data_IF_836202395297
#
_entry.id   IF_836202395297
#
_cell.length_a   1.000
_cell.length_b   1.000
_cell.length_c   1.000
_cell.angle_alpha   90.00
_cell.angle_beta   90.00
_cell.angle_gamma   90.00
#
_symmetry.space_group_name_H-M   'P 1'
#
loop_
_entity.id
_entity.type
_entity.pdbx_description
1 polymer ?
#
# COMPACT_ATOMS: atom_id res chain seq x y z
N UNK A 1 -6.85 -35.70 -3.28
CA UNK A 1 -6.79 -34.94 -3.59
C UNK A 1 -5.00 -34.46 -3.31
N UNK A 2 -4.27 -34.66 -4.21
CA UNK A 2 -2.44 -34.01 -3.92
C UNK A 2 -2.66 -32.59 -3.16
N UNK A 3 -1.97 -32.49 -2.68
CA UNK A 3 -2.23 -31.22 -1.52
C UNK A 3 -0.68 -30.56 -2.16
N UNK A 4 -0.71 -29.73 -2.94
CA UNK A 4 0.56 -29.21 -3.20
C UNK A 4 1.03 -28.24 -2.57
N UNK A 5 2.73 -28.46 -2.15
CA UNK A 5 2.78 -27.40 -1.39
C UNK A 5 3.86 -26.43 -2.77
N UNK A 6 3.64 -25.04 -2.32
CA UNK A 6 3.79 -24.00 -2.87
C UNK A 6 4.75 -23.17 -2.54
N UNK A 7 5.97 -22.43 -3.03
CA UNK A 7 6.98 -21.74 -2.64
C UNK A 7 6.56 -19.99 -2.86
N UNK A 8 6.50 -18.91 -2.49
CA UNK A 8 6.51 -17.74 -2.61
C UNK A 8 8.00 -16.84 -2.36
N UNK A 9 8.15 -16.63 -3.42
CA UNK A 9 9.72 -15.75 -2.94
C UNK A 9 9.73 -14.24 -3.46
N UNK A 10 10.05 -13.04 -2.88
CA UNK A 10 9.70 -11.85 -3.08
C UNK A 10 11.09 -11.37 -2.84
N UNK A 11 11.75 -10.34 -4.40
CA UNK A 11 13.28 -9.74 -3.63
C UNK A 11 12.95 -8.53 -4.08
N UNK A 12 13.63 -7.62 -3.82
CA UNK A 12 14.03 -5.86 -4.32
C UNK A 12 15.31 -6.45 -5.33
N UNK A 13 15.77 -5.91 -6.29
CA UNK A 13 16.18 -5.53 -7.37
C UNK A 13 18.12 -5.91 -7.06
N UNK A 14 18.45 -5.88 -5.90
CA UNK A 14 19.67 -5.84 -5.53
C UNK A 14 19.68 -7.85 -4.39
N UNK A 15 20.12 -8.46 -5.92
CA UNK A 15 19.82 -10.10 -5.47
C UNK A 15 20.85 -11.15 -5.21
N UNK A 16 21.52 -10.52 -3.64
CA UNK A 16 22.02 -12.02 -3.09
C UNK A 16 21.17 -12.89 -1.99
N UNK A 17 19.85 -12.45 -1.75
CA UNK A 17 19.14 -13.17 -1.03
C UNK A 17 17.95 -14.52 -2.05
N UNK A 18 17.93 -14.30 -3.43
CA UNK A 18 16.77 -15.07 -3.85
C UNK A 18 17.43 -16.33 -3.79
N UNK A 19 18.78 -16.67 -4.71
CA UNK A 19 18.85 -18.24 -4.02
C UNK A 19 18.85 -18.70 -2.97
N UNK A 20 19.25 -18.23 -2.36
CA UNK A 20 18.65 -19.01 -0.46
C UNK A 20 17.60 -18.82 -0.31
N UNK A 21 16.43 -18.15 -0.88
CA UNK A 21 15.09 -18.14 -0.17
C UNK A 21 14.99 -19.31 -1.07
N UNK A 22 14.87 -18.91 -2.95
CA UNK A 22 14.30 -20.77 -3.45
C UNK A 22 15.22 -21.84 -2.78
N UNK A 23 16.18 -21.73 -2.43
CA UNK A 23 17.16 -23.09 -1.91
C UNK A 23 16.26 -23.72 -0.39
N UNK A 24 16.19 -22.77 0.67
CA UNK A 24 14.87 -22.94 1.35
C UNK A 24 13.69 -23.48 1.05
N UNK A 25 13.06 -22.50 -0.03
CA UNK A 25 11.72 -23.29 -0.38
C UNK A 25 11.35 -24.41 -0.81
N UNK A 26 12.62 -24.86 -1.21
CA UNK A 26 12.76 -26.29 -1.89
C UNK A 26 12.75 -27.66 -0.98
N UNK A 27 13.88 -26.92 0.25
CA UNK A 27 14.34 -27.49 1.09
C UNK A 27 12.90 -27.82 2.35
N UNK A 28 12.31 -27.50 2.20
CA UNK A 28 10.84 -27.16 2.69
C UNK A 28 9.78 -28.12 2.10
N UNK A 29 10.09 -28.76 0.44
CA UNK A 29 9.50 -29.51 -0.44
C UNK A 29 8.65 -28.93 -1.10
N UNK A 30 8.43 -26.97 -1.53
CA UNK A 30 7.78 -26.54 -2.23
C UNK A 30 8.22 -26.94 -3.37
N UNK A 31 6.86 -27.83 -4.56
CA UNK A 31 6.59 -28.29 -5.62
C UNK A 31 6.95 -26.73 -6.67
N UNK A 32 6.07 -25.68 -6.74
CA UNK A 32 5.66 -24.86 -7.52
C UNK A 32 6.70 -23.88 -6.75
N UNK A 33 6.98 -22.61 -7.45
CA UNK A 33 7.83 -21.86 -6.64
C UNK A 33 7.62 -20.23 -7.56
N UNK A 34 6.49 -19.31 -7.35
CA UNK A 34 6.39 -18.01 -7.65
C UNK A 34 7.35 -17.17 -7.13
N UNK A 35 8.14 -16.34 -7.81
CA UNK A 35 8.93 -15.11 -8.25
C UNK A 35 9.26 -13.98 -8.26
N UNK A 36 8.69 -13.21 -7.17
CA UNK A 36 8.05 -11.50 -7.33
C UNK A 36 9.29 -11.15 -7.24
N UNK A 37 9.78 -10.53 -8.77
CA UNK A 37 10.95 -9.28 -8.67
C UNK A 37 10.30 -7.50 -8.89
N UNK A 38 10.94 -7.38 -7.68
CA UNK A 38 10.30 -5.88 -7.42
C UNK A 38 10.82 -4.61 -7.66
N UNK A 39 10.57 -4.06 -9.03
CA UNK A 39 11.30 -2.94 -9.43
C UNK A 39 11.05 -1.37 -9.67
N UNK A 40 11.79 -0.89 -8.83
CA UNK A 40 11.19 0.13 -7.87
C UNK A 40 9.60 0.54 -7.20
N UNK A 41 8.87 1.58 -8.29
CA UNK A 41 7.93 2.12 -7.89
C UNK A 41 6.19 1.04 -8.27
N UNK A 42 6.66 0.05 -9.24
CA UNK A 42 5.59 -0.51 -9.10
C UNK A 42 5.06 -1.20 -7.99
N UNK A 43 3.44 -1.02 -7.73
CA UNK A 43 2.89 -1.78 -6.59
C UNK A 43 2.34 -3.60 -7.36
N UNK A 44 2.26 -3.40 -8.32
CA UNK A 44 1.84 -4.26 -9.42
C UNK A 44 2.71 -6.35 -8.55
N UNK A 45 1.92 -7.07 -8.43
CA UNK A 45 2.16 -8.04 -8.31
C UNK A 45 1.78 -9.46 -8.66
N UNK A 46 2.57 -9.37 -10.05
CA UNK A 46 1.97 -10.45 -11.05
C UNK A 46 1.95 -11.95 -10.36
N UNK A 47 3.11 -12.21 -9.92
CA UNK A 47 3.49 -13.62 -9.63
C UNK A 47 2.38 -14.13 -8.04
N UNK A 48 2.26 -13.03 -7.46
CA UNK A 48 1.43 -12.86 -6.21
C UNK A 48 -0.03 -13.50 -6.78
N UNK A 49 -0.40 -12.65 -7.53
CA UNK A 49 -2.35 -12.86 -8.20
C UNK A 49 -2.33 -14.55 -9.02
N UNK A 50 -0.80 -14.74 -9.56
CA UNK A 50 -0.73 -16.43 -10.13
C UNK A 50 -0.93 -17.24 -9.20
N UNK A 51 0.30 -17.27 -7.69
CA UNK A 51 0.20 -17.98 -6.82
C UNK A 51 -1.72 -18.15 -6.13
N UNK A 52 -2.47 -17.19 -6.05
CA UNK A 52 -3.64 -16.92 -5.55
C UNK A 52 -4.62 -17.63 -6.74
N UNK A 53 -4.22 -17.40 -8.28
CA UNK A 53 -5.10 -18.19 -8.49
C UNK A 53 -4.87 -19.57 -9.19
N UNK A 54 -3.89 -20.06 -8.47
CA UNK A 54 -3.18 -21.34 -8.90
C UNK A 54 -3.78 -22.00 -7.54
N UNK A 55 -3.86 -21.69 -6.32
CA UNK A 55 -3.80 -22.40 -4.69
C UNK A 55 -5.14 -22.61 -4.72
N UNK A 56 -5.55 -24.11 -4.55
CA UNK A 56 -6.89 -24.74 -4.08
C UNK A 56 -6.69 -25.53 -2.66
N UNK A 57 -8.00 -26.04 -2.37
CA UNK A 57 -8.20 -26.18 -0.80
C UNK A 57 -7.11 -27.61 -0.40
N UNK A 58 -6.80 -27.32 0.63
CA UNK A 58 -5.38 -28.20 0.92
C UNK A 58 -3.66 -27.86 0.96
N UNK A 59 -4.03 -26.95 0.03
CA UNK A 59 -2.54 -26.60 -0.27
C UNK A 59 -1.96 -25.90 0.76
N UNK A 60 -0.66 -25.76 0.99
CA UNK A 60 0.02 -25.37 1.50
C UNK A 60 1.15 -24.21 1.13
N UNK A 61 1.12 -23.04 1.30
CA UNK A 61 1.69 -21.61 0.68
C UNK A 61 2.87 -21.27 1.75
N UNK A 62 4.25 -21.43 1.57
CA UNK A 62 5.39 -21.45 2.47
C UNK A 62 6.53 -20.03 1.82
N UNK A 63 6.33 -19.32 3.08
CA UNK A 63 7.60 -17.87 2.98
C UNK A 63 8.39 -18.21 3.22
N UNK A 64 9.40 -17.37 3.39
CA UNK A 64 11.00 -17.21 3.83
C UNK A 64 10.32 -16.17 5.46
N UNK A 65 9.41 -15.06 5.08
CA UNK A 65 8.87 -14.72 6.05
C UNK A 65 7.73 -14.04 5.74
N UNK A 66 7.18 -13.87 6.68
CA UNK A 66 5.91 -12.77 6.44
C UNK A 66 5.78 -11.28 5.85
N UNK A 67 6.80 -10.70 5.60
CA UNK A 67 7.27 -9.40 4.80
C UNK A 67 7.24 -9.39 3.55
N UNK A 68 7.85 -11.16 3.20
CA UNK A 68 7.96 -11.12 1.84
C UNK A 68 6.61 -11.31 0.99
N UNK A 69 5.38 -12.20 2.12
CA UNK A 69 4.28 -12.09 1.52
C UNK A 69 2.97 -10.49 1.61
N UNK A 70 3.35 -10.04 2.76
CA UNK A 70 2.44 -9.06 3.06
C UNK A 70 3.60 -7.63 2.92
N UNK A 71 2.81 -6.22 2.23
CA UNK A 71 3.84 -5.32 2.15
C UNK A 71 3.55 -3.97 3.20
N UNK A 72 2.52 -4.40 4.30
CA UNK A 72 1.62 -3.69 5.49
C UNK A 72 0.59 -5.22 6.16
N UNK A 73 0.57 -4.88 7.54
CA UNK A 73 0.70 -5.39 8.04
C UNK A 73 -1.27 -5.81 7.68
N UNK A 74 -1.49 -4.64 7.30
CA UNK A 74 -3.36 -4.55 6.48
C UNK A 74 -3.14 -6.00 5.19
N UNK A 75 -1.87 -5.51 4.50
CA UNK A 75 -1.97 -6.32 3.23
C UNK A 75 -1.68 -7.88 3.77
N UNK A 76 -0.77 -8.33 4.98
CA UNK A 76 -0.86 -9.38 5.10
C UNK A 76 -1.93 -10.28 5.49
N UNK A 77 -2.87 -9.49 6.38
CA UNK A 77 -3.76 -9.88 7.27
C UNK A 77 -5.05 -10.43 5.86
N UNK A 78 -5.62 -9.29 5.11
CA UNK A 78 -6.05 -9.78 4.01
C UNK A 78 -5.77 -10.91 2.97
N UNK A 79 -4.76 -11.34 2.90
CA UNK A 79 -4.16 -12.18 2.42
C UNK A 79 -4.06 -13.74 3.10
N UNK A 80 -3.71 -13.65 4.41
CA UNK A 80 -3.82 -14.71 4.87
C UNK A 80 -5.30 -15.16 5.76
N UNK A 81 -6.07 -13.84 4.97
CA UNK A 81 -7.69 -14.43 5.18
C UNK A 81 -8.19 -15.03 4.32
N UNK A 82 -7.56 -14.23 2.94
CA UNK A 82 -8.18 -14.64 1.34
C UNK A 82 -7.57 -16.24 1.72
N UNK A 83 -6.26 -16.83 2.00
CA UNK A 83 -6.06 -18.34 2.04
C UNK A 83 -6.70 -18.92 2.58
N UNK A 84 -7.32 -18.99 4.15
CA UNK A 84 -7.97 -19.21 4.71
C UNK A 84 -9.48 -19.76 4.01
N UNK A 85 -10.01 -18.75 3.70
CA UNK A 85 -11.41 -18.74 2.64
C UNK A 85 -11.38 -19.68 2.09
N UNK A 86 -10.29 -20.16 1.25
CA UNK A 86 -10.06 -20.57 0.22
C UNK A 86 -9.85 -22.38 1.02
N UNK A 87 -9.55 -22.28 2.32
CA UNK A 87 -8.66 -23.82 2.78
C UNK A 87 -7.51 -24.10 2.52
N UNK A 88 -6.96 -22.70 2.10
CA UNK A 88 -5.39 -22.63 1.80
C UNK A 88 -4.62 -23.07 3.57
N UNK A 89 -3.66 -23.50 3.88
CA UNK A 89 -2.48 -23.19 4.70
C UNK A 89 -1.43 -21.86 4.58
N UNK A 90 -0.56 -21.59 5.48
CA UNK A 90 0.14 -21.04 5.78
C UNK A 90 1.56 -20.83 6.48
N UNK A 91 2.81 -21.16 5.67
CA UNK A 91 3.72 -21.65 6.59
C UNK A 91 4.91 -20.44 6.32
N UNK A 92 4.95 -19.53 7.67
CA UNK A 92 6.35 -18.71 7.55
C UNK A 92 7.51 -19.18 8.38
N UNK A 93 8.63 -19.60 7.99
CA UNK A 93 9.76 -20.33 8.10
C UNK A 93 10.85 -19.33 9.04
N UNK A 94 10.51 -17.99 8.86
CA UNK A 94 11.45 -17.36 10.48
C UNK A 94 10.70 -16.79 11.40
N UNK A 95 9.29 -16.50 11.09
CA UNK A 95 8.73 -16.58 12.50
C UNK A 95 8.03 -17.77 13.03
N UNK A 96 8.16 -18.69 12.00
CA UNK A 96 7.79 -20.27 13.06
C UNK A 96 6.07 -20.53 12.67
N UNK A 97 5.60 -19.72 11.98
CA UNK A 97 4.36 -19.61 12.13
C UNK A 97 3.85 -20.38 11.22
N UNK A 98 3.00 -21.76 11.20
CA UNK A 98 2.10 -23.12 10.51
C UNK A 98 1.02 -22.60 10.84
N UNK A 99 0.02 -21.75 10.09
CA UNK A 99 -1.60 -21.93 10.03
C UNK A 99 -2.32 -23.07 10.03
N UNK A 100 -1.92 -24.29 10.06
CA UNK A 100 -2.54 -25.95 10.13
C UNK A 100 -2.83 -25.96 11.72
N UNK A 101 -2.03 -25.44 12.43
CA UNK A 101 -1.94 -25.93 13.92
C UNK A 101 -2.68 -24.52 14.72
N UNK A 102 -3.28 -25.32 15.89
CA UNK A 102 -4.10 -24.24 16.82
C UNK A 102 -3.16 -22.74 17.46
N UNK A 103 -2.16 -23.29 17.43
CA UNK A 103 -0.79 -22.47 18.09
C UNK A 103 -1.01 -21.51 17.23
N UNK A 104 -0.54 -22.02 15.86
CA UNK A 104 0.12 -20.88 14.54
C UNK A 104 -1.08 -20.14 14.14
N UNK A 105 -2.45 -20.36 14.44
CA UNK A 105 -3.83 -20.15 13.92
C UNK A 105 -3.77 -19.13 15.19
N UNK A 106 -3.99 -19.05 16.53
CA UNK A 106 -3.82 -18.43 17.84
C UNK A 106 -2.65 -16.69 17.35
N UNK A 107 -1.57 -17.71 16.89
CA UNK A 107 -0.30 -16.44 16.86
C UNK A 107 -0.61 -15.42 15.62
N UNK A 108 -1.37 -16.33 14.67
CA UNK A 108 -1.53 -14.95 13.70
C UNK A 108 -2.69 -14.02 14.06
N UNK A 109 -3.75 -14.53 14.70
CA UNK A 109 -4.88 -14.33 15.38
C UNK A 109 -4.61 -12.88 16.04
N UNK A 110 -3.44 -12.88 17.08
CA UNK A 110 -3.18 -12.35 17.90
C UNK A 110 -2.49 -10.95 17.49
N UNK A 111 -1.00 -11.54 16.52
CA UNK A 111 -0.84 -10.46 15.49
C UNK A 111 -1.56 -9.51 14.56
N UNK A 112 -2.66 -10.28 14.28
CA UNK A 112 -3.59 -9.31 13.29
C UNK A 112 -4.46 -8.47 14.37
N UNK A 113 -4.65 -9.29 15.52
CA UNK A 113 -5.36 -8.05 16.63
C UNK A 113 -4.27 -6.81 17.14
N UNK A 114 -3.41 -7.53 17.12
CA UNK A 114 -2.04 -6.13 17.32
C UNK A 114 -2.05 -5.14 16.43
N UNK A 115 -2.21 -5.45 15.38
CA UNK A 115 -2.10 -4.79 14.36
C UNK A 115 -3.27 -3.80 14.05
N UNK A 116 -4.31 -4.23 14.48
CA UNK A 116 -5.20 -3.77 14.43
C UNK A 116 -5.16 -2.60 15.53
N UNK A 117 -5.07 -2.59 16.82
CA UNK A 117 -5.00 -2.01 17.76
C UNK A 117 -3.88 -0.89 17.44
N UNK A 118 -3.04 -0.91 16.90
CA UNK A 118 -1.73 -0.29 16.89
C UNK A 118 -2.53 1.14 15.77
N UNK A 119 -3.04 0.83 14.32
CA UNK A 119 -3.54 1.50 13.57
C UNK A 119 -4.63 2.33 14.14
N UNK A 120 -5.41 1.60 15.01
CA UNK A 120 -6.86 2.45 16.05
C UNK A 120 -6.41 3.28 16.76
N UNK A 121 -5.11 3.16 17.53
CA UNK A 121 -4.14 4.06 18.30
C UNK A 121 -3.54 5.37 17.71
N UNK A 122 -3.15 5.05 16.45
CA UNK A 122 -2.32 6.19 15.46
C UNK A 122 -4.00 7.11 14.66
N UNK A 123 -5.06 6.43 14.58
CA UNK A 123 -6.15 7.18 13.94
C UNK A 123 -6.89 8.05 15.07
N UNK A 124 -7.02 7.70 16.22
CA UNK A 124 -7.23 7.81 17.37
C UNK A 124 -6.28 9.49 17.90
N UNK A 125 -5.36 9.59 17.94
CA UNK A 125 -3.77 10.41 18.11
C UNK A 125 -4.50 11.57 16.76
N UNK A 126 -4.19 11.09 15.78
CA UNK A 126 -4.44 11.64 14.69
C UNK A 126 -5.97 12.81 14.42
N UNK A 127 -6.71 11.59 15.06
CA UNK A 127 -7.88 12.72 14.87
C UNK A 127 -8.21 13.81 15.86
N UNK A 128 -7.51 13.60 17.40
CA UNK A 128 -7.33 14.64 18.58
C UNK A 128 -6.61 15.28 18.18
N UNK A 129 -5.24 14.97 17.30
CA UNK A 129 -4.19 16.25 16.63
C UNK A 129 -4.85 17.14 15.98
N UNK A 130 -5.40 17.01 14.70
CA UNK A 130 -6.55 17.50 13.88
C UNK A 130 -7.55 18.37 14.56
N UNK A 131 -7.95 17.56 15.84
CA UNK A 131 -9.01 18.50 16.45
C UNK A 131 -8.57 19.46 17.28
N UNK A 132 -7.15 19.79 17.60
CA UNK A 132 -6.73 20.54 18.34
C UNK A 132 -5.88 21.61 17.67
N UNK A 133 -5.58 21.22 16.28
CA UNK A 133 -5.10 21.78 15.41
C UNK A 133 -6.27 23.03 15.16
N UNK A 134 -7.39 22.65 14.32
CA UNK A 134 -9.09 23.13 14.07
C UNK A 134 -8.96 23.96 15.06
N UNK A 135 -9.26 23.49 16.62
CA UNK A 135 -9.22 24.30 17.60
C UNK A 135 -8.46 26.11 17.59
N UNK A 136 -7.22 25.51 17.09
CA UNK A 136 -6.33 26.64 17.32
C UNK A 136 -6.10 27.79 15.73
N UNK A 137 -7.38 27.58 14.95
CA UNK A 137 -7.81 27.73 13.71
C UNK A 137 -6.65 27.96 12.51
N UNK A 138 -6.14 26.37 12.99
CA UNK A 138 -5.09 25.58 11.51
C UNK A 138 -5.59 24.92 11.07
N UNK A 139 -6.40 25.61 9.64
CA UNK A 139 -7.25 24.28 8.89
C UNK A 139 -5.80 23.79 7.73
N UNK A 140 -6.34 22.35 7.53
CA UNK A 140 -5.42 21.70 6.62
C UNK A 140 -5.53 22.10 5.40
N UNK A 141 -4.93 21.45 4.74
CA UNK A 141 -5.15 21.71 2.95
C UNK A 141 -4.24 22.61 2.23
N UNK A 142 -4.32 22.20 0.74
CA UNK A 142 -3.74 23.48 -0.19
C UNK A 142 -4.17 24.69 0.71
N UNK A 143 -2.69 25.32 0.68
CA UNK A 143 -2.82 27.09 1.02
C UNK A 143 -3.69 27.64 -0.39
N UNK A 144 -4.67 28.61 0.41
CA UNK A 144 -5.30 29.13 -1.19
C UNK A 144 -4.51 30.11 -2.09
N UNK A 145 -4.82 30.15 -3.09
CA UNK A 145 -3.98 30.88 -3.85
C UNK A 145 -3.53 32.82 -3.28
N UNK A 146 -3.08 33.50 -3.21
CA UNK A 146 -2.46 34.52 -3.01
C UNK A 146 -3.75 35.62 -3.52
N UNK A 147 -4.74 36.07 -2.77
CA UNK A 147 -5.79 37.08 -3.06
C UNK A 147 -5.27 37.87 -4.27
N UNK A 148 -4.35 38.98 -3.72
CA UNK A 148 -3.76 40.19 -4.21
C UNK A 148 -3.44 39.44 -5.73
N UNK A 149 -2.80 38.81 -5.98
CA UNK A 149 -2.38 38.12 -7.62
C UNK A 149 -3.30 37.30 -8.22
N UNK A 150 -4.68 36.98 -7.54
CA UNK A 150 -5.55 36.41 -7.90
C UNK A 150 -6.54 37.85 -9.15
N UNK A 151 -6.69 39.01 -8.01
CA UNK A 151 -7.31 39.76 -8.10
C UNK A 151 -6.61 40.54 -9.23
N UNK A 152 -4.99 40.77 -9.26
CA UNK A 152 -4.29 41.18 -10.54
C UNK A 152 -4.35 40.81 -11.51
N UNK A 153 -4.45 39.35 -11.61
CA UNK A 153 -4.52 38.40 -12.99
C UNK A 153 -5.90 38.47 -13.28
N UNK A 154 -6.73 38.46 -12.72
CA UNK A 154 -8.63 39.01 -13.52
C UNK A 154 -8.48 40.09 -13.93
N UNK A 155 -8.29 41.54 -13.32
CA UNK A 155 -7.96 42.81 -13.98
C UNK A 155 -7.00 42.96 -15.32
N UNK A 156 -5.64 41.79 -15.55
CA UNK A 156 -5.19 41.69 -16.90
C UNK A 156 -6.19 41.10 -17.39
N UNK A 157 -6.64 40.09 -17.40
CA UNK A 157 -7.81 39.04 -17.90
C UNK A 157 -8.88 39.95 -18.86
N UNK A 158 -9.48 40.93 -17.85
CA UNK A 158 -10.23 41.82 -18.17
C UNK A 158 -10.11 42.94 -18.90
N UNK A 159 -8.39 43.52 -19.08
CA UNK A 159 -8.32 44.51 -20.05
C UNK A 159 -7.99 43.92 -21.20
N UNK A 160 -8.12 43.07 -21.54
CA UNK A 160 -8.09 42.10 -23.03
C UNK A 160 -6.77 42.02 -23.57
N UNK A 161 -5.19 43.12 -23.09
CA UNK A 161 -4.46 43.07 -23.52
C UNK A 161 -3.05 42.07 -23.45
N UNK A 162 -3.32 41.08 -22.79
CA UNK A 162 -2.41 40.06 -22.56
C UNK A 162 -3.48 38.89 -22.84
N UNK A 163 -2.54 37.54 -23.11
CA UNK A 163 -2.62 36.28 -23.20
C UNK A 163 -2.80 35.14 -22.04
N UNK A 164 -3.46 34.71 -21.66
CA UNK A 164 -3.37 33.84 -20.64
C UNK A 164 -2.21 33.32 -19.94
N UNK A 165 -1.48 32.99 -21.50
CA UNK A 165 -0.02 32.74 -20.49
C UNK A 165 0.99 33.44 -20.12
N UNK A 166 0.85 34.77 -20.73
CA UNK A 166 1.32 35.85 -19.73
C UNK A 166 0.67 36.23 -18.91
N UNK A 167 -0.34 36.08 -18.74
CA UNK A 167 -0.70 36.68 -17.58
C UNK A 167 -0.33 35.62 -16.06
N UNK A 168 0.25 34.27 -16.43
CA UNK A 168 0.17 33.42 -15.84
C UNK A 168 1.42 33.35 -15.25
N UNK A 169 2.49 33.80 -16.32
CA UNK A 169 4.05 34.33 -16.55
C UNK A 169 4.06 35.58 -15.48
N UNK A 170 3.32 36.46 -15.74
CA UNK A 170 2.90 37.93 -14.94
C UNK A 170 3.04 37.83 -13.25
N UNK A 171 2.05 36.81 -13.13
CA UNK A 171 0.85 36.50 -11.96
C UNK A 171 1.52 35.35 -10.95
N UNK A 172 1.96 34.72 -11.93
CA UNK A 172 2.10 33.04 -11.44
C UNK A 172 0.76 32.11 -10.97
N UNK A 173 -0.63 32.45 -11.60
CA UNK A 173 -1.73 32.44 -10.95
C UNK A 173 -2.16 31.68 -12.22
N UNK A 174 -1.82 30.10 -12.49
CA UNK A 174 -2.30 29.32 -13.37
C UNK A 174 -4.12 29.34 -14.09
N UNK A 175 -3.92 29.07 -15.41
CA UNK A 175 -5.13 29.03 -16.12
C UNK A 175 -6.27 28.80 -15.58
N UNK A 176 -6.66 27.21 -14.85
CA UNK A 176 -7.14 26.88 -14.12
C UNK A 176 -7.96 27.58 -13.05
N UNK A 177 -7.21 28.10 -12.10
CA UNK A 177 -7.70 28.99 -10.87
C UNK A 177 -7.89 30.48 -11.51
N UNK A 178 -7.71 31.12 -13.16
CA UNK A 178 -8.19 32.35 -12.89
C UNK A 178 -9.61 32.05 -13.46
N UNK A 179 -9.84 30.92 -14.67
CA UNK A 179 -11.08 30.49 -15.06
C UNK A 179 -12.31 30.15 -13.89
N UNK A 180 -11.84 30.08 -12.78
CA UNK A 180 -12.41 29.50 -11.45
C UNK A 180 -13.10 30.06 -11.10
N UNK A 181 -11.64 31.47 -10.91
CA UNK A 181 -12.34 33.03 -10.26
C UNK A 181 -13.37 33.54 -11.09
N UNK A 182 -13.04 33.80 -12.74
CA UNK A 182 -14.04 34.04 -13.16
C UNK A 182 -15.43 34.10 -13.08
N UNK A 183 -15.60 32.25 -13.40
CA UNK A 183 -17.36 32.08 -13.13
C UNK A 183 -17.84 31.91 -11.72
N UNK A 184 -16.91 32.75 -11.02
CA UNK A 184 -17.51 32.33 -9.10
C UNK A 184 -17.91 33.66 -8.63
N UNK A 185 -17.47 34.76 -9.50
CA UNK A 185 -18.32 36.23 -9.33
C UNK A 185 -19.13 36.71 -10.50
#
# INVERSE_FOLDING_TARGET
VNHQKIGYARVSTIDQNLERQLDMLCQQGAEIIFQEKMTGTKRDRPELNKLLAHIAPGDVVIVESLSRLGRSTKDLIELVELMREKGVQLVSMKEQIDTSTSTGKLLFTLMSALAQFERDVIAERTREGLKAARARGRKGGRPRCDQRKLQQALKLYEAGKHTVAEIEELTGIKRATLYRARNSG
#
